data_IF_740895336713
#
_entry.id   IF_740895336713
#
_cell.length_a   1.000
_cell.length_b   1.000
_cell.length_c   1.000
_cell.angle_alpha   90.00
_cell.angle_beta   90.00
_cell.angle_gamma   90.00
#
_symmetry.space_group_name_H-M   'P 1'
#
loop_
_entity.id
_entity.type
_entity.pdbx_description
1 polymer ?
#
# COMPACT_ATOMS: atom_id res chain seq x y z
N UNK A 1 8.97 -36.91 -6.03
CA UNK A 1 8.02 -36.72 -6.15
C UNK A 1 6.88 -36.21 -5.87
N UNK A 2 7.31 -36.38 -3.82
CA UNK A 2 7.31 -35.29 -3.43
C UNK A 2 7.11 -33.96 -3.45
N UNK A 3 8.11 -32.93 -3.84
CA UNK A 3 8.27 -32.09 -4.05
C UNK A 3 7.76 -31.01 -5.22
N UNK A 4 7.55 -31.71 -6.54
CA UNK A 4 6.56 -31.27 -7.75
C UNK A 4 4.79 -31.35 -7.07
N UNK A 5 4.21 -31.94 -6.01
CA UNK A 5 3.07 -31.70 -5.27
C UNK A 5 2.90 -30.15 -4.69
N UNK A 6 4.29 -30.33 -3.90
CA UNK A 6 4.21 -29.06 -3.19
C UNK A 6 4.01 -27.91 -3.57
N UNK A 7 5.47 -27.97 -4.45
CA UNK A 7 5.30 -26.65 -5.79
C UNK A 7 4.06 -26.16 -6.29
N UNK A 8 3.69 -27.38 -6.92
CA UNK A 8 2.21 -26.99 -7.44
C UNK A 8 0.84 -26.26 -6.64
N UNK A 9 1.06 -27.07 -5.70
CA UNK A 9 0.15 -26.51 -4.77
C UNK A 9 0.28 -25.36 -4.39
N UNK A 10 1.96 -24.72 -3.98
CA UNK A 10 1.82 -23.35 -3.49
C UNK A 10 1.75 -22.61 -4.96
N UNK A 11 2.26 -22.68 -6.20
CA UNK A 11 1.79 -22.05 -7.25
C UNK A 11 0.11 -21.99 -7.72
N UNK A 12 -0.81 -22.89 -7.35
CA UNK A 12 -2.00 -22.84 -7.30
C UNK A 12 -2.54 -21.85 -6.24
N UNK A 13 -1.48 -21.87 -4.61
CA UNK A 13 -2.34 -20.82 -3.80
C UNK A 13 -1.79 -19.35 -4.62
N UNK A 14 -0.78 -19.39 -4.67
CA UNK A 14 -0.73 -17.93 -5.25
C UNK A 14 -0.84 -17.15 -6.11
N UNK A 15 -1.92 -18.39 -7.58
CA UNK A 15 -2.51 -17.66 -8.34
C UNK A 15 -4.04 -17.47 -7.73
N UNK A 16 -4.14 -18.31 -6.88
CA UNK A 16 -5.49 -17.92 -5.81
C UNK A 16 -5.55 -16.54 -5.37
N UNK A 17 -4.40 -16.62 -4.63
CA UNK A 17 -3.72 -14.68 -3.70
C UNK A 17 -3.93 -13.26 -4.58
N UNK A 18 -3.58 -13.61 -6.10
CA UNK A 18 -3.72 -12.72 -6.81
C UNK A 18 -5.03 -12.50 -7.22
N UNK A 19 -5.59 -13.55 -7.63
CA UNK A 19 -7.23 -13.24 -8.33
C UNK A 19 -7.84 -12.31 -6.71
N UNK A 20 -7.35 -13.29 -5.64
CA UNK A 20 -8.54 -12.71 -4.20
C UNK A 20 -7.83 -10.85 -4.36
N UNK A 21 -7.16 -10.87 -4.37
CA UNK A 21 -6.55 -9.48 -3.89
C UNK A 21 -6.71 -8.39 -5.23
N UNK A 22 -7.05 -8.54 -6.33
CA UNK A 22 -7.88 -8.14 -7.27
C UNK A 22 -9.38 -7.48 -6.97
N UNK A 23 -9.78 -8.97 -6.77
CA UNK A 23 -11.28 -9.03 -6.43
C UNK A 23 -11.62 -7.94 -5.03
N UNK A 24 -10.76 -8.26 -3.72
CA UNK A 24 -10.73 -7.16 -3.20
C UNK A 24 -10.88 -6.11 -2.95
N UNK A 25 -10.20 -5.37 -3.85
CA UNK A 25 -9.50 -3.81 -4.33
C UNK A 25 -10.62 -3.67 -4.94
N UNK A 26 -11.52 -4.05 -5.27
CA UNK A 26 -12.63 -3.64 -6.28
C UNK A 26 -14.05 -3.81 -5.58
N UNK A 27 -14.07 -5.27 -5.21
CA UNK A 27 -15.69 -5.78 -4.75
C UNK A 27 -15.38 -5.71 -2.83
N UNK A 28 -14.46 -5.46 -2.25
CA UNK A 28 -14.24 -6.13 -0.83
C UNK A 28 -13.32 -7.24 -0.86
N UNK A 29 -13.40 -7.31 0.64
CA UNK A 29 -12.73 -8.66 0.98
C UNK A 29 -14.37 -9.18 1.75
N UNK A 30 -15.26 -8.63 2.01
CA UNK A 30 -16.31 -9.42 1.77
C UNK A 30 -17.25 -10.23 0.81
N UNK A 31 -17.07 -9.53 -0.57
CA UNK A 31 -17.25 -10.28 -1.77
C UNK A 31 -16.42 -11.10 -2.11
N UNK A 32 -15.30 -11.72 -1.65
CA UNK A 32 -14.69 -12.93 -1.71
C UNK A 32 -15.21 -14.11 -1.38
N UNK A 33 -15.37 -15.32 -2.05
CA UNK A 33 -16.15 -16.38 -1.52
C UNK A 33 -15.14 -17.28 -2.75
N UNK A 34 -14.85 -18.58 -1.90
CA UNK A 34 -14.35 -19.41 -2.20
C UNK A 34 -14.98 -20.15 -3.72
N UNK A 35 -15.98 -20.37 -3.43
CA UNK A 35 -16.84 -21.46 -4.99
C UNK A 35 -16.44 -20.27 -6.39
N UNK A 36 -17.14 -18.58 -6.00
CA UNK A 36 -17.06 -18.09 -7.21
C UNK A 36 -15.32 -17.79 -8.03
N UNK A 37 -14.69 -17.60 -6.84
CA UNK A 37 -12.67 -18.07 -7.04
C UNK A 37 -12.58 -18.84 -7.81
N UNK A 38 -13.08 -20.64 -7.15
CA UNK A 38 -12.92 -21.88 -8.14
C UNK A 38 -13.17 -21.81 -9.18
N UNK A 39 -14.52 -21.08 -9.78
CA UNK A 39 -14.63 -21.27 -10.62
C UNK A 39 -14.18 -20.32 -11.82
N UNK A 40 -13.89 -19.18 -11.08
CA UNK A 40 -13.02 -18.00 -12.15
C UNK A 40 -11.92 -18.27 -12.60
N UNK A 41 -10.80 -19.53 -11.81
CA UNK A 41 -9.98 -19.53 -12.25
C UNK A 41 -10.03 -21.31 -12.28
N UNK A 42 -11.00 -21.92 -13.10
CA UNK A 42 -10.89 -23.62 -13.41
C UNK A 42 -10.68 -24.15 -12.32
N UNK A 43 -10.72 -23.93 -11.27
CA UNK A 43 -10.07 -24.64 -10.14
C UNK A 43 -11.53 -25.51 -9.10
N UNK A 44 -11.32 -26.48 -9.01
CA UNK A 44 -12.29 -27.32 -8.11
C UNK A 44 -12.66 -26.54 -6.83
N UNK A 45 -13.83 -26.42 -6.22
CA UNK A 45 -13.90 -25.49 -4.88
C UNK A 45 -13.50 -26.49 -4.01
N UNK A 46 -13.50 -28.06 -3.92
CA UNK A 46 -12.58 -28.68 -2.84
C UNK A 46 -11.01 -28.45 -2.86
N UNK A 47 -10.67 -28.17 -4.14
CA UNK A 47 -9.05 -27.56 -3.97
C UNK A 47 -8.88 -26.78 -3.56
N UNK A 48 -9.59 -25.76 -4.18
CA UNK A 48 -9.52 -24.24 -3.24
C UNK A 48 -10.08 -24.11 -1.58
N UNK A 49 -10.63 -24.67 -1.32
CA UNK A 49 -10.75 -25.18 -0.12
C UNK A 49 -10.57 -25.77 1.37
N UNK A 50 -9.91 -26.65 0.13
CA UNK A 50 -8.18 -27.06 1.12
C UNK A 50 -6.90 -26.54 1.03
N UNK A 51 -6.66 -25.44 0.13
CA UNK A 51 -5.44 -24.31 0.45
C UNK A 51 -5.73 -23.52 1.59
N UNK A 52 -6.98 -23.45 1.94
CA UNK A 52 -7.78 -22.09 2.74
C UNK A 52 -8.23 -21.95 4.29
N UNK A 53 -8.94 -22.94 3.95
CA UNK A 53 -9.79 -24.14 5.11
C UNK A 53 -11.42 -22.90 5.20
N UNK A 54 -11.29 -21.81 5.25
CA UNK A 54 -12.50 -21.01 5.42
C UNK A 54 -12.24 -19.36 4.69
N UNK A 55 -13.30 -18.80 4.68
CA UNK A 55 -13.40 -17.31 4.26
C UNK A 55 -12.59 -16.57 4.75
N UNK A 56 -12.60 -17.20 6.65
CA UNK A 56 -11.96 -16.05 6.63
C UNK A 56 -10.27 -15.94 7.10
N UNK A 57 -10.18 -17.08 6.90
CA UNK A 57 -8.45 -17.53 6.12
C UNK A 57 -7.96 -17.21 4.99
N UNK A 58 -9.39 -16.91 4.15
CA UNK A 58 -8.61 -16.52 2.44
C UNK A 58 -8.47 -15.11 2.58
N UNK A 59 -9.47 -14.56 3.37
CA UNK A 59 -9.49 -12.97 3.97
C UNK A 59 -8.03 -12.61 4.33
N UNK A 60 -7.71 -13.39 5.52
CA UNK A 60 -6.13 -13.17 6.27
C UNK A 60 -5.17 -13.41 4.88
N UNK A 61 -5.52 -14.61 4.51
CA UNK A 61 -4.34 -15.02 3.49
C UNK A 61 -4.13 -13.51 2.30
N UNK A 62 -5.15 -13.17 1.72
CA UNK A 62 -5.22 -12.11 1.08
C UNK A 62 -5.07 -10.87 1.51
N UNK A 63 -4.91 -10.36 3.25
CA UNK A 63 -4.94 -9.38 3.45
C UNK A 63 -3.01 -9.76 3.69
N UNK A 64 -2.29 -10.34 3.72
CA UNK A 64 -0.79 -10.60 4.13
C UNK A 64 0.27 -10.80 2.79
N UNK A 65 -0.68 -11.55 1.89
CA UNK A 65 -0.28 -11.48 0.18
C UNK A 65 -0.23 -9.49 -0.64
N UNK A 66 -1.35 -8.84 0.03
CA UNK A 66 -1.73 -7.55 -0.58
C UNK A 66 -0.40 -6.46 0.43
N UNK A 67 0.26 -7.22 2.02
CA UNK A 67 1.06 -6.97 2.07
C UNK A 67 2.48 -6.76 1.58
N UNK A 68 2.45 -8.01 1.62
CA UNK A 68 3.69 -8.10 0.53
C UNK A 68 4.42 -7.48 -0.52
N UNK A 69 2.97 -7.74 -1.17
CA UNK A 69 3.22 -6.71 -2.53
C UNK A 69 2.93 -5.21 -2.14
N UNK A 70 2.41 -4.69 -1.15
CA UNK A 70 2.88 -3.70 -1.33
C UNK A 70 4.19 -2.96 -0.46
N UNK A 71 4.63 -3.85 -0.18
CA UNK A 71 6.27 -3.84 0.24
C UNK A 71 7.28 -3.86 -0.49
N UNK A 72 7.21 -4.82 -2.03
CA UNK A 72 7.80 -4.92 -2.71
C UNK A 72 7.54 -3.64 -3.77
N UNK A 73 6.59 -3.08 -3.77
CA UNK A 73 6.55 -1.79 -4.72
C UNK A 73 6.37 -0.46 -4.22
N UNK A 74 6.32 -0.81 -2.75
CA UNK A 74 6.69 1.12 -1.90
C UNK A 74 7.52 0.96 -1.22
N UNK A 75 8.24 -0.15 -0.77
CA UNK A 75 9.37 0.35 0.73
C UNK A 75 10.82 -0.79 -0.15
N UNK A 76 10.63 -1.49 -0.86
CA UNK A 76 11.66 -2.22 -1.13
C UNK A 76 12.60 -1.46 -2.41
N UNK A 77 12.00 -0.60 -3.58
CA UNK A 77 12.81 0.36 -4.36
C UNK A 77 13.52 1.50 -3.70
N UNK A 78 12.92 1.56 -2.33
CA UNK A 78 13.87 3.08 -1.51
C UNK A 78 14.78 2.10 -0.50
N UNK A 79 15.01 0.99 -0.49
CA UNK A 79 15.20 0.65 0.84
C UNK A 79 16.76 0.87 1.15
N UNK A 80 17.70 0.50 0.35
CA UNK A 80 19.30 0.99 0.13
C UNK A 80 19.59 2.52 0.02
N UNK A 81 18.27 3.29 -0.30
CA UNK A 81 18.46 4.40 -0.42
C UNK A 81 19.49 5.49 0.76
N UNK A 82 20.55 6.16 0.74
CA UNK A 82 20.71 6.83 2.47
C UNK A 82 19.55 7.15 3.34
N UNK A 83 19.79 7.52 4.35
CA UNK A 83 18.77 7.95 4.72
C UNK A 83 18.72 9.75 5.12
N UNK A 84 17.84 9.92 4.54
CA UNK A 84 17.29 11.72 4.15
C UNK A 84 16.03 11.90 4.08
N UNK A 85 15.48 13.81 3.69
CA UNK A 85 14.81 14.21 3.09
C UNK A 85 13.92 13.51 1.38
N UNK A 86 15.48 13.37 0.73
CA UNK A 86 15.00 12.42 -0.58
C UNK A 86 14.29 11.80 -1.16
N UNK A 87 15.41 10.23 0.42
CA UNK A 87 14.36 9.24 0.63
C UNK A 87 13.46 9.21 0.92
N UNK A 88 12.47 9.87 1.81
CA UNK A 88 11.26 10.26 2.41
C UNK A 88 10.60 10.73 0.91
N UNK A 89 10.88 11.34 0.31
CA UNK A 89 10.26 11.79 -1.07
C UNK A 89 10.19 10.77 -1.76
N UNK A 90 11.20 10.19 -1.89
CA UNK A 90 11.11 8.80 -3.01
C UNK A 90 10.16 7.59 -2.55
N UNK A 91 9.55 7.64 -1.50
CA UNK A 91 8.85 6.57 -0.73
C UNK A 91 7.58 6.79 -1.05
N UNK A 92 7.58 8.32 -0.91
CA UNK A 92 5.97 8.94 -1.35
C UNK A 92 6.00 8.72 -2.65
N UNK A 93 6.79 9.02 -3.72
CA UNK A 93 6.68 9.01 -5.25
C UNK A 93 6.35 7.46 -5.81
N UNK A 94 6.97 6.21 -4.57
CA UNK A 94 6.79 4.90 -5.33
C UNK A 94 5.28 4.46 -4.39
N UNK A 95 5.10 5.07 -3.51
CA UNK A 95 3.60 4.76 -3.16
C UNK A 95 2.58 5.17 -3.91
N UNK A 96 2.90 6.58 -4.68
CA UNK A 96 1.96 7.39 -5.66
C UNK A 96 1.64 6.38 -6.73
N UNK A 97 3.03 5.66 -7.51
CA UNK A 97 3.34 4.89 -8.70
C UNK A 97 2.44 3.83 -8.48
N UNK A 98 2.39 3.16 -7.47
CA UNK A 98 1.81 2.16 -7.03
C UNK A 98 0.38 2.14 -6.94
N UNK A 99 -0.34 3.45 -6.63
CA UNK A 99 -1.76 3.39 -6.59
C UNK A 99 -2.37 3.89 -7.70
N UNK A 100 -1.53 4.88 -8.25
CA UNK A 100 -1.98 5.84 -9.57
C UNK A 100 -1.92 4.67 -10.78
N UNK A 101 -0.56 3.66 -11.18
CA UNK A 101 -0.48 2.57 -11.69
C UNK A 101 -1.19 1.65 -11.95
N UNK A 102 -2.03 1.24 -10.53
CA UNK A 102 -2.90 0.24 -10.19
C UNK A 102 -2.79 -1.41 -10.58
N UNK A 103 -1.16 -0.85 -9.40
CA UNK A 103 -0.88 -2.27 -8.83
C UNK A 103 -2.15 -3.43 -8.33
N UNK A 104 -3.21 -2.99 -7.69
CA UNK A 104 -4.75 -2.98 -7.28
C UNK A 104 -5.79 -2.45 -8.73
N UNK A 105 -6.54 -2.96 -9.24
CA UNK A 105 -7.18 -2.43 -9.74
C UNK A 105 -8.04 -1.73 -9.53
N UNK A 106 -8.24 -1.47 -7.84
CA UNK A 106 -9.24 -0.61 -7.19
C UNK A 106 -8.20 0.72 -6.67
N UNK A 107 -7.24 0.41 -7.10
CA UNK A 107 -5.89 1.20 -6.27
C UNK A 107 -5.26 0.86 -5.22
N UNK A 108 -5.37 1.61 -3.89
CA UNK A 108 -4.81 1.23 -2.93
C UNK A 108 -5.29 0.27 -1.84
N UNK A 109 -5.35 -0.95 -1.95
CA UNK A 109 -5.63 -2.41 -1.47
C UNK A 109 -6.12 -1.82 0.25
N UNK A 110 -4.81 -1.42 0.93
CA UNK A 110 -5.20 -1.01 2.29
C UNK A 110 -6.07 -0.27 2.72
N UNK A 111 -6.66 1.45 1.39
CA UNK A 111 -7.40 2.30 1.49
C UNK A 111 -8.72 1.91 1.92
N UNK A 112 -9.07 1.02 0.61
CA UNK A 112 -10.77 0.06 0.53
C UNK A 112 -10.88 -0.90 2.23
N UNK A 113 -9.87 -1.51 2.46
CA UNK A 113 -10.36 -2.71 2.91
C UNK A 113 -9.82 -2.23 4.47
N UNK A 114 -9.47 -0.60 4.92
CA UNK A 114 -9.42 -0.33 6.24
C UNK A 114 -11.57 0.40 6.11
N UNK A 115 -11.50 0.98 5.44
CA UNK A 115 -12.99 1.34 4.98
C UNK A 115 -14.44 0.62 5.00
N UNK A 116 -13.79 -0.91 4.70
CA UNK A 116 -14.88 -2.22 4.66
C UNK A 116 -14.95 -2.83 6.33
N UNK A 117 -13.49 -2.90 6.87
CA UNK A 117 -13.88 -3.08 8.11
C UNK A 117 -13.33 -2.29 9.07
N UNK A 118 -13.51 -1.02 9.46
CA UNK A 118 -13.23 -0.05 10.44
C UNK A 118 -13.86 -0.72 11.70
N UNK A 119 -14.94 -0.72 11.56
CA UNK A 119 -16.56 -0.77 12.31
C UNK A 119 -16.50 -2.47 12.77
N UNK A 120 -16.09 -3.50 12.37
CA UNK A 120 -16.07 -4.83 12.26
C UNK A 120 -15.24 -5.12 13.05
N UNK A 121 -15.22 -5.88 14.41
CA UNK A 121 -14.00 -6.43 14.90
C UNK A 121 -14.04 -8.03 14.56
N UNK A 122 -12.59 -8.22 14.51
CA UNK A 122 -12.54 -9.78 14.30
C UNK A 122 -10.96 -9.84 13.78
N UNK A 123 -10.35 -11.12 13.09
CA UNK A 123 -8.84 -11.11 13.00
C UNK A 123 -8.90 -10.34 11.71
N UNK A 124 -9.66 -10.05 10.90
CA UNK A 124 -9.12 -9.20 9.33
C UNK A 124 -9.14 -8.10 9.67
N UNK A 125 -9.65 -7.25 10.67
CA UNK A 125 -9.80 -6.14 11.00
C UNK A 125 -8.58 -5.85 11.73
N UNK A 126 -8.25 -7.03 12.98
CA UNK A 126 -7.12 -6.71 13.31
C UNK A 126 -5.10 -6.87 12.27
N UNK A 127 -5.46 -7.81 11.36
CA UNK A 127 -4.30 -7.78 10.40
C UNK A 127 -4.65 -6.19 9.45
N UNK A 128 -5.52 -5.84 9.55
CA UNK A 128 -5.34 -4.71 8.10
C UNK A 128 -4.99 -3.62 9.17
N UNK A 129 -5.54 -3.48 10.45
CA UNK A 129 -4.77 -2.56 11.15
C UNK A 129 -3.41 -2.57 11.92
N UNK A 130 -2.92 -3.87 11.87
CA UNK A 130 -1.35 -4.34 12.06
C UNK A 130 -1.06 -3.61 10.66
N UNK A 131 -1.20 -3.75 9.36
CA UNK A 131 -0.20 -3.32 8.66
C UNK A 131 -0.54 -1.61 8.00
N UNK A 132 -1.54 -0.95 8.65
CA UNK A 132 -1.96 0.30 8.56
C UNK A 132 -0.46 0.90 9.59
N UNK A 133 -0.74 0.12 10.98
CA UNK A 133 0.26 0.85 11.83
C UNK A 133 1.67 0.35 11.55
N UNK A 134 2.28 -0.72 10.61
CA UNK A 134 3.52 -0.81 10.26
C UNK A 134 3.84 0.19 9.75
N UNK A 135 2.81 0.46 8.28
CA UNK A 135 3.07 1.17 7.41
C UNK A 135 3.14 3.02 8.10
N UNK A 136 2.53 3.32 8.61
CA UNK A 136 2.67 4.55 9.58
C UNK A 136 3.96 4.41 10.17
N UNK A 137 4.41 3.85 11.03
CA UNK A 137 5.68 3.16 11.86
C UNK A 137 6.93 3.39 11.26
N UNK A 138 6.97 2.49 9.97
CA UNK A 138 7.84 3.06 8.48
C UNK A 138 7.51 4.17 8.05
N UNK A 139 6.78 4.67 8.20
CA UNK A 139 6.70 6.13 7.56
C UNK A 139 7.64 7.35 8.47
N UNK A 140 7.22 6.89 9.94
CA UNK A 140 7.51 8.20 11.16
C UNK A 140 9.25 7.57 11.14
N UNK A 141 9.87 6.36 11.12
CA UNK A 141 11.10 6.03 11.06
C UNK A 141 11.68 6.80 10.05
N UNK A 142 11.47 6.70 8.45
CA UNK A 142 11.84 6.85 7.99
C UNK A 142 12.54 8.68 7.82
N UNK A 143 11.37 9.31 8.68
CA UNK A 143 11.38 10.90 8.97
C UNK A 143 12.26 11.11 9.64
N UNK A 144 12.13 10.06 11.16
CA UNK A 144 12.71 10.89 12.12
C UNK A 144 14.50 10.17 11.84
N UNK A 145 14.73 8.81 10.55
CA UNK A 145 16.34 8.75 9.94
C UNK A 145 16.60 10.19 9.32
N UNK A 146 15.75 10.55 8.54
CA UNK A 146 15.86 11.72 7.89
C UNK A 146 16.81 13.11 8.34
N UNK A 147 15.81 13.47 9.85
CA UNK A 147 16.02 14.14 10.65
C UNK A 147 17.60 13.95 11.27
N UNK A 148 17.93 12.46 12.26
CA UNK A 148 18.99 12.15 12.15
C UNK A 148 20.23 12.66 11.44
N UNK A 149 20.03 12.08 10.19
CA UNK A 149 20.69 12.56 8.93
C UNK A 149 20.78 14.17 9.13
N UNK A 150 20.70 15.00 9.44
CA UNK A 150 20.77 16.66 9.50
C UNK A 150 20.01 16.74 8.66
N UNK A 151 18.86 16.07 7.59
CA UNK A 151 17.91 16.61 6.57
C UNK A 151 17.18 17.68 6.99
N UNK A 152 16.97 17.63 8.51
CA UNK A 152 15.58 19.17 9.28
C UNK A 152 16.07 20.14 9.29
N UNK A 153 15.85 21.27 9.10
CA UNK A 153 16.41 22.66 9.51
C UNK A 153 15.92 22.37 10.90
N UNK A 154 17.26 23.40 11.57
CA UNK A 154 17.28 23.47 13.18
C UNK A 154 15.68 24.01 13.81
N UNK A 155 15.25 23.58 14.93
CA UNK A 155 14.05 23.94 15.47
C UNK A 155 12.93 22.74 14.88
N UNK A 156 13.40 21.76 14.25
CA UNK A 156 12.08 20.52 13.86
C UNK A 156 12.64 19.75 15.00
N UNK A 157 11.63 19.18 15.77
CA UNK A 157 11.89 18.24 16.69
C UNK A 157 11.30 17.11 16.42
N UNK A 158 11.44 15.76 17.30
CA UNK A 158 11.19 15.14 16.90
C UNK A 158 9.56 14.37 17.27
N UNK A 159 9.11 15.22 17.90
CA UNK A 159 7.63 15.54 18.23
C UNK A 159 7.08 15.87 16.89
N UNK A 160 7.54 16.40 15.90
CA UNK A 160 6.83 17.01 14.69
C UNK A 160 6.64 15.67 13.82
N UNK A 161 7.18 14.92 14.07
CA UNK A 161 7.68 13.24 13.03
C UNK A 161 5.92 12.82 12.51
N UNK A 162 5.51 12.66 14.05
CA UNK A 162 4.30 11.95 13.91
C UNK A 162 3.39 12.69 13.36
N UNK A 163 3.32 13.77 13.18
CA UNK A 163 2.43 14.99 12.41
C UNK A 163 2.66 15.28 11.20
N UNK A 164 3.69 15.22 10.70
CA UNK A 164 4.76 15.07 9.35
C UNK A 164 3.90 13.82 8.77
N UNK A 165 4.25 12.36 9.20
CA UNK A 165 3.89 11.47 9.07
C UNK A 165 1.96 11.52 8.48
N UNK A 166 1.27 11.58 9.47
CA UNK A 166 0.33 11.74 9.06
C UNK A 166 -0.59 12.88 7.91
N UNK A 167 -0.08 13.77 8.25
CA UNK A 167 -0.46 14.68 6.76
C UNK A 167 -0.21 13.66 5.18
N UNK A 168 1.17 13.43 5.14
CA UNK A 168 1.76 12.84 4.39
C UNK A 168 0.63 11.43 3.67
N UNK A 169 0.38 10.69 4.63
CA UNK A 169 -0.72 9.78 4.73
C UNK A 169 -2.26 10.18 4.23
N UNK A 170 -2.15 11.25 4.87
CA UNK A 170 -4.27 12.08 4.72
C UNK A 170 -3.28 12.16 2.91
N UNK A 171 -3.00 13.16 2.83
CA UNK A 171 -2.59 13.26 1.30
C UNK A 171 -2.68 12.22 0.43
N UNK A 172 -1.97 11.32 0.77
CA UNK A 172 -1.96 9.92 -0.15
C UNK A 172 -3.22 9.26 -0.27
N UNK A 173 -3.58 9.12 0.55
CA UNK A 173 -4.68 8.09 0.96
C UNK A 173 -6.13 8.83 0.15
N UNK A 174 -6.51 10.12 0.36
CA UNK A 174 -7.45 11.08 -0.34
C UNK A 174 -6.75 11.38 -1.90
N UNK A 175 -5.96 10.56 -2.23
CA UNK A 175 -5.10 10.96 -3.88
C UNK A 175 -6.12 9.78 -4.38
N UNK A 176 -5.71 8.31 -3.56
CA UNK A 176 -6.50 7.59 -4.14
C UNK A 176 -7.99 7.80 -3.86
N UNK A 177 -8.74 8.01 -2.79
CA UNK A 177 -10.34 8.18 -3.01
C UNK A 177 -11.06 8.28 -4.20
N UNK A 178 -9.92 10.28 -4.67
CA UNK A 178 -10.46 10.95 -5.68
C UNK A 178 -10.19 10.31 -6.76
N UNK A 179 -9.39 9.90 -6.80
CA UNK A 179 -8.44 9.28 -8.10
C UNK A 179 -8.95 7.86 -9.06
N UNK A 180 -10.01 7.36 -7.58
CA UNK A 180 -11.02 6.48 -8.41
C UNK A 180 -12.41 6.32 -8.47
N UNK A 181 -12.61 7.47 -7.35
CA UNK A 181 -13.87 7.52 -7.36
C UNK A 181 -14.37 8.67 -8.15
N UNK A 182 -13.75 9.25 -9.18
CA UNK A 182 -14.04 10.75 -10.12
C UNK A 182 -13.46 10.18 -11.45
N UNK A 183 -12.41 8.73 -11.55
CA UNK A 183 -11.37 8.75 -12.20
C UNK A 183 -10.49 10.17 -12.66
N UNK A 184 -10.28 10.65 -11.22
CA UNK A 184 -9.26 12.01 -11.59
C UNK A 184 -7.80 11.79 -11.30
N UNK A 185 -7.06 11.22 -11.91
CA UNK A 185 -5.57 11.17 -12.18
C UNK A 185 -4.83 12.17 -11.60
N UNK A 186 -5.16 13.40 -11.75
CA UNK A 186 -4.39 14.95 -11.11
C UNK A 186 -4.68 15.37 -9.05
N UNK A 187 -5.67 14.31 -8.57
CA UNK A 187 -5.49 13.95 -7.33
C UNK A 187 -4.22 13.73 -6.94
N UNK A 188 -3.75 12.79 -7.91
CA UNK A 188 -2.14 11.98 -7.09
C UNK A 188 -0.88 13.40 -7.02
N UNK A 189 -1.52 14.36 -8.55
CA UNK A 189 -0.23 15.80 -8.56
C UNK A 189 -0.59 16.28 -7.00
N UNK A 190 -1.61 16.85 -7.32
CA UNK A 190 -1.81 17.35 -5.98
C UNK A 190 -1.49 17.13 -4.61
N UNK A 191 -1.51 15.51 -4.02
CA UNK A 191 -1.37 14.93 -3.03
C UNK A 191 0.44 14.99 -3.23
N UNK A 192 1.15 14.81 -4.00
CA UNK A 192 2.68 14.99 -4.63
C UNK A 192 3.54 16.20 -4.72
N UNK A 193 2.22 17.47 -5.02
CA UNK A 193 2.60 18.97 -4.62
C UNK A 193 2.94 19.31 -2.88
N UNK A 194 1.27 18.82 -2.05
CA UNK A 194 1.22 19.24 -0.64
C UNK A 194 2.40 18.29 -0.16
N UNK A 195 2.95 17.05 0.13
CA UNK A 195 3.75 16.24 0.21
C UNK A 195 5.18 17.17 0.01
N UNK A 196 5.49 17.61 -1.00
CA UNK A 196 6.42 18.62 -1.47
C UNK A 196 6.62 19.99 -0.50
N UNK A 197 5.58 20.32 -0.33
CA UNK A 197 5.21 21.54 0.11
C UNK A 197 5.59 21.32 1.82
N UNK A 198 5.25 20.26 2.24
CA UNK A 198 5.55 19.73 3.94
C UNK A 198 6.83 19.28 3.94
N UNK A 199 7.72 18.69 2.88
CA UNK A 199 8.52 18.34 3.02
C UNK A 199 9.35 19.37 3.07
N UNK A 200 9.31 20.58 1.99
CA UNK A 200 10.55 21.44 1.85
C UNK A 200 10.08 22.56 2.98
N UNK A 201 9.07 22.52 4.03
CA UNK A 201 8.93 23.81 5.16
C UNK A 201 9.67 23.07 6.00
N UNK A 202 10.12 21.52 6.46
CA UNK A 202 11.07 21.38 7.66
C UNK A 202 12.59 20.62 7.11
N UNK A 203 12.67 20.38 5.63
CA UNK A 203 13.54 20.30 5.38
C UNK A 203 15.42 21.55 5.18
N UNK A 204 16.31 21.10 5.42
CA UNK A 204 17.40 21.84 6.02
C UNK A 204 17.92 22.43 5.13
N UNK A 205 17.77 21.75 3.42
CA UNK A 205 18.35 21.65 2.33
C UNK A 205 16.90 21.76 1.09
N UNK A 206 16.11 22.52 1.15
CA UNK A 206 14.53 22.17 0.23
C UNK A 206 14.86 22.06 -0.91
N UNK A 207 16.27 22.70 -1.84
CA UNK A 207 16.99 22.47 -3.52
C UNK A 207 17.25 21.62 -3.44
N UNK A 208 17.58 20.17 -2.91
CA UNK A 208 17.53 19.21 -3.03
C UNK A 208 16.54 17.86 -3.19
N UNK A 209 15.01 18.34 -3.24
CA UNK A 209 13.91 17.99 -3.44
C UNK A 209 13.23 18.72 -4.87
N UNK A 210 12.82 17.80 -5.99
CA UNK A 210 12.36 18.59 -6.80
C UNK A 210 11.15 18.98 -6.86
N UNK A 211 11.15 20.19 -8.13
CA UNK A 211 10.36 21.42 -7.80
C UNK A 211 8.75 20.89 -8.04
N UNK A 212 8.84 19.48 -8.85
CA UNK A 212 7.47 19.67 -8.80
C UNK A 212 7.49 18.02 -9.01
N UNK A 213 6.10 17.50 -8.54
CA UNK A 213 6.09 16.30 -8.40
C UNK A 213 5.97 15.57 -9.81
N UNK A 214 6.66 14.26 -10.46
CA UNK A 214 6.42 14.09 -11.85
C UNK A 214 4.95 13.43 -12.10
N UNK A 215 5.16 13.75 -13.49
CA UNK A 215 3.96 13.07 -14.41
C UNK A 215 3.15 12.13 -14.15
N UNK A 216 2.44 11.85 -13.28
CA UNK A 216 1.80 10.31 -13.42
C UNK A 216 1.02 10.11 -14.84
N UNK A 217 1.83 8.90 -15.23
CA UNK A 217 1.54 8.13 -16.43
C UNK A 217 0.33 7.72 -16.46
N UNK A 218 -0.96 8.05 -16.65
CA UNK A 218 -2.05 7.57 -16.82
C UNK A 218 -1.97 6.06 -17.78
N UNK A 219 -2.04 5.24 -16.72
CA UNK A 219 -2.08 3.73 -17.51
C UNK A 219 -3.79 3.11 -17.93
N UNK A 220 -4.52 4.65 -17.82
CA UNK A 220 -5.92 4.21 -17.45
C UNK A 220 -6.50 4.41 -18.99
N UNK A 221 -5.89 3.38 -19.98
CA UNK A 221 -6.28 3.04 -21.30
C UNK A 221 -7.05 1.77 -21.26
#
# INVERSE_FOLDING_TARGET
MADGRVERGNQTRRTVLGRTMDIASTDGLEGLSLGKIATDLGLSKSGVFALFGSKEDLQLATVRAAAAVFAEHVVKPVREEPAGIVKVWRLCEQWIDYSAGRVFPGGCFFYSAAAEFDSRPGPVRDEIAKARTEWTRYMEQQLDEARLAGGFREGTDRADVPQLAFEIIALMELANAGSVLHDDPTTYERAGRGILDRLRAVAAAPGELPQRPPAVSSRLA
#
